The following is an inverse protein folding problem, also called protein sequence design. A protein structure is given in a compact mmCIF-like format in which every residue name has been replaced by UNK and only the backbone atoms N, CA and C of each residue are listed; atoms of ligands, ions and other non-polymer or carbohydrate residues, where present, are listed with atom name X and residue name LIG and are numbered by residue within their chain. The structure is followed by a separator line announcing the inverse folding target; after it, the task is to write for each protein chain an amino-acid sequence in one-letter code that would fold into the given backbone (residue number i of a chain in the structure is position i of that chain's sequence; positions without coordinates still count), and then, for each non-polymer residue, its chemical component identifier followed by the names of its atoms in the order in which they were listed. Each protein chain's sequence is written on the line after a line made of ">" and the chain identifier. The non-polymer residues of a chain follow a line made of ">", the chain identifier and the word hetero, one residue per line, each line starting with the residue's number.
data_IF_795038001250
#
_entry.id   IF_795038001250
#
_cell.length_a   1.000
_cell.length_b   1.000
_cell.length_c   1.000
_cell.angle_alpha   90.00
_cell.angle_beta   90.00
_cell.angle_gamma   90.00
#
_symmetry.space_group_name_H-M   'P 1'
#
loop_
_entity.id
_entity.type
_entity.pdbx_description
1 polymer ?
#
# COMPACT_ATOMS: atom_id res chain seq x y z
N UNK A 1 -25.29 -16.75 -2.26
CA UNK A 1 -25.30 -15.52 -1.45
C UNK A 1 -23.26 -14.64 -1.93
N UNK A 2 -23.36 -14.29 -3.30
CA UNK A 2 -22.67 -13.76 -4.20
C UNK A 2 -22.78 -11.88 -3.74
N UNK A 3 -22.28 -11.33 -2.82
CA UNK A 3 -21.72 -9.89 -2.86
C UNK A 3 -21.39 -9.47 -1.49
N UNK A 4 -20.28 -9.64 -0.95
CA UNK A 4 -19.16 -8.99 -0.41
C UNK A 4 -18.81 -7.86 -1.04
N UNK A 5 -18.89 -6.60 -0.53
CA UNK A 5 -18.44 -5.36 -1.11
C UNK A 5 -16.94 -5.20 -0.90
N UNK A 6 -16.71 -6.14 -2.49
CA UNK A 6 -14.89 -5.83 -2.49
C UNK A 6 -14.77 -4.14 -3.05
N UNK A 7 -13.80 -3.57 -1.84
CA UNK A 7 -13.40 -1.79 -2.64
C UNK A 7 -12.33 -2.00 -2.45
N UNK A 8 -11.61 -1.35 -3.83
CA UNK A 8 -10.46 -1.18 -3.61
C UNK A 8 -9.63 -0.40 -2.22
N UNK A 9 -8.19 -0.43 -2.15
CA UNK A 9 -7.96 0.09 -0.81
C UNK A 9 -6.88 0.55 -1.11
N UNK A 10 -5.66 0.25 -1.27
CA UNK A 10 -4.72 1.48 -2.18
C UNK A 10 -3.76 0.26 -3.46
N UNK A 11 -2.93 0.74 -3.98
CA UNK A 11 -2.09 0.54 -4.43
C UNK A 11 -0.69 0.66 -3.72
N UNK A 12 0.21 -0.07 -3.84
CA UNK A 12 1.58 0.30 -2.98
C UNK A 12 2.83 0.07 -3.59
N UNK A 13 3.58 1.11 -4.23
CA UNK A 13 4.37 1.69 -4.64
C UNK A 13 5.87 1.64 -3.90
N UNK A 14 7.13 1.10 -4.29
CA UNK A 14 8.11 1.08 -3.72
C UNK A 14 8.97 2.66 -4.04
N UNK A 15 9.36 3.11 -3.14
CA UNK A 15 10.29 4.29 -3.36
C UNK A 15 11.50 4.42 -2.45
N UNK A 16 12.71 5.14 -3.50
CA UNK A 16 13.71 5.52 -3.20
C UNK A 16 13.96 6.30 -1.61
N UNK A 17 13.15 7.45 -1.89
CA UNK A 17 13.22 8.28 -0.42
C UNK A 17 11.75 9.11 -0.67
N UNK A 18 11.61 8.16 0.70
CA UNK A 18 10.08 8.32 1.37
C UNK A 18 9.62 9.76 1.52
N UNK A 19 10.60 10.81 2.20
CA UNK A 19 10.51 12.15 2.28
C UNK A 19 10.60 13.11 1.04
N UNK A 20 10.92 12.66 0.25
CA UNK A 20 10.86 13.40 -0.74
C UNK A 20 10.21 12.94 -1.73
N UNK A 21 9.20 11.80 -1.78
CA UNK A 21 8.07 11.49 -2.36
C UNK A 21 6.77 11.96 -1.46
N UNK A 22 6.90 12.25 -0.18
CA UNK A 22 5.76 12.44 0.76
C UNK A 22 5.64 13.92 0.36
N UNK A 23 6.73 14.63 -0.06
CA UNK A 23 6.77 16.10 -0.42
C UNK A 23 5.93 16.09 -1.48
N UNK A 24 6.23 14.88 -2.65
CA UNK A 24 5.42 15.23 -4.16
C UNK A 24 4.61 15.47 -3.80
N UNK A 25 3.55 14.33 -3.12
CA UNK A 25 2.20 13.77 -2.63
C UNK A 25 1.38 14.73 -1.76
N UNK A 26 2.26 15.52 -0.79
CA UNK A 26 1.38 16.38 -0.11
C UNK A 26 1.33 17.65 -0.39
N UNK A 27 2.53 17.85 -1.05
CA UNK A 27 2.85 19.57 -1.22
C UNK A 27 2.59 19.71 -2.56
N UNK A 28 2.79 19.04 -4.16
CA UNK A 28 2.28 18.69 -5.21
C UNK A 28 0.97 18.88 -5.54
N UNK A 29 0.77 17.06 -5.09
CA UNK A 29 -0.71 16.81 -5.07
C UNK A 29 -1.58 17.08 -4.24
N UNK A 30 -1.04 18.08 -3.26
CA UNK A 30 -2.26 18.29 -1.97
C UNK A 30 -2.79 17.14 -1.67
N UNK A 31 -2.60 16.12 -1.35
CA UNK A 31 -3.25 14.63 -0.80
C UNK A 31 -2.58 14.58 0.47
N UNK A 32 -3.92 14.55 1.74
CA UNK A 32 -3.66 14.19 2.64
C UNK A 32 -2.86 13.17 3.32
N UNK A 33 -1.66 13.05 4.16
CA UNK A 33 -1.32 12.16 4.73
C UNK A 33 -2.32 11.76 5.41
N UNK A 34 -2.62 10.07 5.25
CA UNK A 34 -3.79 9.69 6.12
C UNK A 34 -2.92 9.05 7.30
N UNK A 35 -1.51 8.15 7.27
CA UNK A 35 -0.95 7.37 7.89
C UNK A 35 0.21 7.31 7.31
N UNK A 36 1.53 6.68 8.53
CA UNK A 36 2.59 6.16 8.92
C UNK A 36 3.06 5.03 9.85
N UNK A 37 4.12 4.53 8.81
CA UNK A 37 4.64 3.17 9.58
C UNK A 37 6.08 3.42 9.70
N UNK A 38 7.37 3.05 10.64
CA UNK A 38 6.40 2.95 12.21
C UNK A 38 5.96 4.31 13.12
N UNK A 39 6.38 5.38 12.71
CA UNK A 39 5.40 6.73 12.91
C UNK A 39 5.95 7.64 12.22
N UNK A 40 5.30 8.93 12.42
CA UNK A 40 5.11 10.09 11.13
C UNK A 40 6.59 10.38 11.29
N UNK A 41 7.48 10.71 12.15
CA UNK A 41 9.31 11.20 12.36
C UNK A 41 10.11 10.44 11.38
N UNK A 42 9.72 9.11 11.36
CA UNK A 42 10.71 8.70 10.49
C UNK A 42 9.88 7.27 10.10
N UNK A 43 9.23 7.72 9.34
CA UNK A 43 8.51 6.61 8.14
C UNK A 43 8.99 5.97 7.34
N UNK A 44 8.76 4.55 7.44
CA UNK A 44 9.41 3.71 6.40
C UNK A 44 8.29 3.34 5.36
N UNK A 45 6.75 3.41 5.73
CA UNK A 45 5.79 3.07 4.91
C UNK A 45 4.68 4.85 5.76
N UNK A 46 3.76 5.07 4.29
CA UNK A 46 2.96 6.05 4.40
C UNK A 46 1.79 5.90 3.29
N UNK A 47 0.60 6.30 3.91
CA UNK A 47 -0.56 5.87 2.92
C UNK A 47 -1.23 7.35 2.76
N UNK A 48 -1.63 7.45 1.69
CA UNK A 48 -2.43 8.98 1.07
C UNK A 48 -3.75 7.84 0.28
N UNK A 49 -5.08 9.04 0.11
CA UNK A 49 -6.49 8.48 -0.20
C UNK A 49 -5.81 7.56 -2.01
N UNK A 50 -5.73 6.38 -1.84
CA UNK A 50 -5.84 5.07 -2.68
C UNK A 50 -4.00 4.86 -2.99
N UNK A 51 -3.35 5.13 -2.22
CA UNK A 51 -1.96 5.08 -2.31
C UNK A 51 -0.87 4.55 -1.24
N UNK A 52 0.26 3.87 -1.07
CA UNK A 52 0.99 3.32 -0.31
C UNK A 52 2.24 3.41 -0.65
N UNK A 53 2.78 4.36 0.23
CA UNK A 53 4.12 4.52 -0.79
C UNK A 53 5.40 3.54 0.42
N UNK A 54 6.45 2.38 0.24
CA UNK A 54 6.76 2.12 0.88
C UNK A 54 8.48 2.17 0.33
N UNK A 55 9.53 2.23 1.46
CA UNK A 55 10.31 2.44 1.44
C UNK A 55 11.45 1.64 0.88
N UNK A 56 12.86 1.62 -0.08
CA UNK A 56 12.98 0.76 -0.63
C UNK A 56 14.31 0.21 0.83
N UNK A 57 14.79 -0.61 1.42
CA UNK A 57 15.43 -1.04 2.50
C UNK A 57 16.55 -1.98 1.69
N UNK A 58 17.64 -2.13 2.31
CA UNK A 58 18.77 -3.02 1.79
C UNK A 58 18.61 -4.25 1.64
N UNK A 59 17.44 -5.01 2.45
CA UNK A 59 16.38 -6.17 3.20
C UNK A 59 15.49 -6.78 1.63
N UNK A 60 15.38 -5.89 1.12
CA UNK A 60 14.29 -6.17 -0.71
C UNK A 60 14.99 -6.51 -1.63
N UNK A 61 16.76 -6.50 -1.09
CA UNK A 61 17.70 -7.63 -2.32
C UNK A 61 17.64 -6.31 -3.67
N UNK A 62 18.84 -6.95 -4.70
CA UNK A 62 18.96 -6.01 -5.89
C UNK A 62 17.69 -6.37 -6.62
N UNK A 63 17.41 -7.30 -6.84
CA UNK A 63 15.83 -7.72 -7.71
C UNK A 63 14.68 -6.57 -7.31
N UNK A 64 14.37 -5.95 -5.57
CA UNK A 64 13.73 -5.22 -5.90
C UNK A 64 13.61 -3.81 -6.29
N UNK A 65 13.21 -3.87 -8.27
CA UNK A 65 12.74 -2.37 -8.55
C UNK A 65 11.84 -1.62 -8.18
N UNK A 66 12.17 -0.74 -8.72
CA UNK A 66 11.16 0.24 -8.16
C UNK A 66 9.49 0.32 -8.23
N UNK A 67 9.14 -0.84 -8.59
CA UNK A 67 8.15 -1.31 -9.34
C UNK A 67 6.80 -1.27 -8.33
N UNK A 68 5.72 -1.29 -8.84
CA UNK A 68 4.41 -1.75 -8.36
C UNK A 68 5.05 -2.67 -6.91
N UNK A 69 4.06 -3.06 -5.73
CA UNK A 69 4.36 -3.71 -5.03
C UNK A 69 2.96 -4.93 -4.95
N UNK A 70 2.20 -4.50 -4.63
CA UNK A 70 0.41 -5.41 -4.40
C UNK A 70 -0.68 -3.96 -4.69
N UNK A 71 -1.70 -4.43 -4.91
CA UNK A 71 -3.47 -3.89 -4.90
C UNK A 71 -3.66 -4.47 -3.89
N UNK A 72 -4.57 -3.21 -3.08
CA UNK A 72 -4.71 -4.13 -1.67
C UNK A 72 -6.07 -3.97 -1.68
N UNK A 73 -6.87 -4.56 -1.46
CA UNK A 73 -8.96 -4.90 -1.59
C UNK A 73 -8.94 -4.87 0.11
N UNK A 74 -10.09 -3.99 0.65
CA UNK A 74 -10.89 -3.94 1.81
C UNK A 74 -12.07 -5.37 1.07
N UNK A 75 -12.48 -6.37 2.43
CA UNK A 75 -13.56 -6.90 2.13
C UNK A 75 -14.19 -7.29 3.43
N UNK A 76 -15.04 -7.73 3.99
CA UNK A 76 -16.28 -7.48 4.56
C UNK A 76 -15.66 -8.15 5.77
N UNK A 77 -15.56 -9.05 5.48
CA UNK A 77 -15.10 -10.40 6.35
C UNK A 77 -13.66 -11.38 5.58
N UNK A 78 -12.74 -10.94 6.27
CA UNK A 78 -10.93 -11.37 5.52
C UNK A 78 -11.02 -12.71 5.70
N UNK A 79 -11.48 -13.55 6.86
CA UNK A 79 -11.04 -14.70 7.31
C UNK A 79 -12.42 -15.60 6.07
N UNK A 80 -13.58 -15.19 6.10
CA UNK A 80 -14.44 -15.96 5.07
C UNK A 80 -13.71 -15.94 3.36
N UNK A 81 -13.36 -14.55 3.45
CA UNK A 81 -12.68 -14.13 1.66
C UNK A 81 -11.64 -15.46 2.04
N UNK A 82 -10.44 -15.35 2.41
CA UNK A 82 -9.44 -16.62 2.93
C UNK A 82 -9.73 -17.72 2.63
N UNK A 83 -11.18 -18.33 3.57
CA UNK A 83 -11.65 -19.52 3.03
C UNK A 83 -12.15 -19.82 1.64
N UNK A 84 -12.81 -19.05 1.15
CA UNK A 84 -13.43 -18.99 0.02
C UNK A 84 -12.36 -18.94 -0.95
N UNK A 85 -10.94 -19.07 -0.70
CA UNK A 85 -9.95 -19.17 -1.94
C UNK A 85 -9.24 -20.59 -2.05
N UNK A 86 -10.28 -21.29 -2.35
CA UNK A 86 -10.24 -22.80 -2.69
C UNK A 86 -9.34 -22.81 -4.49
N UNK A 87 -8.65 -24.07 -4.41
CA UNK A 87 -8.51 -23.90 -6.21
C UNK A 87 -9.55 -24.18 -6.80
N UNK A 88 -9.84 -23.53 -8.25
CA UNK A 88 -10.91 -23.84 -8.47
C UNK A 88 -10.28 -24.54 -9.76
N UNK A 89 -10.85 -25.74 -10.33
CA UNK A 89 -10.69 -26.58 -11.20
C UNK A 89 -10.60 -26.12 -12.26
#
# INVERSE_FOLDING_TARGET
>A
MRNGSLRHDHVAIRVRDIRRSIAFYRDVLDLPLERAKPDFENPEMVWFPGVQLVQKTEADGPEAGWRFVHVAFRVDDVERAAADLQPRD
#
